data_IF_959722232444
#
_entry.id   IF_959722232444
#
_cell.length_a   1.000
_cell.length_b   1.000
_cell.length_c   1.000
_cell.angle_alpha   90.00
_cell.angle_beta   90.00
_cell.angle_gamma   90.00
#
_symmetry.space_group_name_H-M   'P 1'
#
loop_
_entity.id
_entity.type
_entity.pdbx_description
1 polymer ?
#
# COMPACT_ATOMS: atom_id res chain seq x y z
N UNK A 1 14.73 -2.74 14.39
CA UNK A 1 13.57 -3.33 15.00
C UNK A 1 12.83 -4.01 14.85
N UNK A 2 11.97 -4.95 15.46
CA UNK A 2 11.32 -6.05 14.89
C UNK A 2 12.21 -7.29 14.85
N UNK A 3 13.52 -7.21 16.27
CA UNK A 3 14.39 -8.57 15.86
C UNK A 3 15.18 -8.67 15.05
N UNK A 4 15.30 -7.08 14.21
CA UNK A 4 16.50 -7.03 13.05
C UNK A 4 15.95 -7.87 11.72
N UNK A 5 14.60 -7.78 11.67
CA UNK A 5 13.87 -8.25 10.07
C UNK A 5 13.04 -7.22 9.86
N UNK A 6 13.43 -6.02 10.42
CA UNK A 6 13.20 -4.46 9.44
C UNK A 6 14.28 -3.86 9.64
N UNK A 7 15.62 -3.68 8.87
CA UNK A 7 16.59 -2.86 9.22
C UNK A 7 16.56 -1.77 8.33
N UNK A 8 15.40 -1.16 7.43
CA UNK A 8 15.67 -0.63 6.64
C UNK A 8 15.10 1.55 7.11
N UNK A 9 16.14 1.82 6.67
CA UNK A 9 16.07 3.49 6.90
C UNK A 9 14.48 4.24 6.53
N UNK A 10 14.48 4.45 7.35
CA UNK A 10 13.03 5.29 7.31
C UNK A 10 13.01 6.75 7.02
N UNK A 11 12.21 6.75 5.50
CA UNK A 11 12.09 7.92 5.19
C UNK A 11 10.55 8.51 5.27
N UNK A 12 10.60 9.82 5.08
CA UNK A 12 9.29 10.26 4.94
C UNK A 12 8.74 11.62 3.97
N UNK A 13 7.54 11.35 3.48
CA UNK A 13 7.34 12.50 2.53
C UNK A 13 6.33 12.61 3.40
N UNK A 14 6.07 14.37 2.91
CA UNK A 14 4.65 15.63 3.12
C UNK A 14 3.92 15.71 2.69
N UNK A 15 3.93 15.44 1.19
CA UNK A 15 3.36 15.97 0.18
C UNK A 15 1.83 15.97 -0.13
N UNK A 16 1.33 14.76 1.13
CA UNK A 16 -0.26 14.81 1.06
C UNK A 16 -0.85 15.01 2.42
N UNK A 17 0.18 16.23 2.83
CA UNK A 17 -0.10 16.97 4.46
C UNK A 17 -0.42 16.10 5.87
N UNK A 18 0.01 14.80 5.50
CA UNK A 18 0.25 14.03 6.68
C UNK A 18 1.57 13.89 6.19
N UNK A 19 2.40 13.21 7.31
CA UNK A 19 3.90 12.20 7.39
C UNK A 19 3.92 11.04 6.72
N UNK A 20 3.73 10.44 5.67
CA UNK A 20 4.04 9.68 4.95
C UNK A 20 5.32 9.09 5.27
N UNK A 21 5.14 7.42 5.56
CA UNK A 21 6.62 7.03 5.94
C UNK A 21 6.88 6.06 3.97
N UNK A 22 8.05 5.83 4.07
CA UNK A 22 8.48 5.11 3.50
C UNK A 22 9.65 4.76 3.29
N UNK A 23 10.41 3.30 2.62
CA UNK A 23 10.91 2.70 2.16
C UNK A 23 11.92 3.30 1.04
N UNK A 24 13.49 3.46 0.93
CA UNK A 24 13.65 3.78 -0.54
C UNK A 24 15.35 2.92 -0.54
N UNK A 25 15.68 1.68 -1.00
CA UNK A 25 16.74 0.94 -0.86
C UNK A 25 16.92 1.04 -2.70
N UNK A 26 17.99 0.50 -2.62
CA UNK A 26 19.02 0.16 -4.11
C UNK A 26 19.66 1.47 -4.80
N UNK A 27 19.84 1.28 -6.07
CA UNK A 27 20.90 2.36 -6.51
C UNK A 27 19.78 3.40 -7.29
N UNK A 28 19.82 4.32 -7.14
CA UNK A 28 19.30 5.96 -6.91
C UNK A 28 18.43 6.10 -8.86
N UNK A 29 19.39 5.83 -9.19
CA UNK A 29 19.10 5.69 -10.84
C UNK A 29 18.87 4.30 -12.02
N UNK A 30 18.53 2.96 -11.29
CA UNK A 30 18.36 1.96 -11.03
C UNK A 30 16.33 2.41 -11.53
N UNK A 31 15.63 1.34 -12.15
CA UNK A 31 14.55 1.57 -12.67
C UNK A 31 13.20 1.30 -11.14
N UNK A 32 12.54 2.07 -11.24
CA UNK A 32 11.68 2.21 -9.56
C UNK A 32 10.50 1.15 -9.66
N UNK A 33 10.93 0.53 -8.68
CA UNK A 33 9.86 -0.50 -8.02
C UNK A 33 8.98 0.06 -6.93
N UNK A 34 8.03 0.44 -7.10
CA UNK A 34 6.85 0.61 -5.84
C UNK A 34 6.03 -0.62 -5.77
N UNK A 35 5.95 -0.79 -4.11
CA UNK A 35 5.63 -1.90 -3.55
C UNK A 35 4.82 -1.89 -2.55
N UNK A 36 2.96 -1.57 -2.99
CA UNK A 36 2.01 -1.36 -2.21
C UNK A 36 1.52 -2.33 -1.37
N UNK A 37 1.20 -2.28 0.07
CA UNK A 37 0.62 -3.48 0.37
C UNK A 37 -0.72 -3.08 0.70
N UNK A 38 -2.00 -3.83 1.20
CA UNK A 38 -2.73 -3.64 1.69
C UNK A 38 -3.38 -3.59 3.21
N UNK A 39 -4.57 -4.20 3.58
CA UNK A 39 -5.31 -4.30 4.36
C UNK A 39 -5.24 -5.75 5.05
N UNK A 40 -4.72 -5.92 6.38
CA UNK A 40 -4.84 -5.26 7.44
C UNK A 40 -2.99 -5.34 7.68
N UNK A 41 -2.33 -5.02 6.57
CA UNK A 41 -0.73 -5.00 6.43
C UNK A 41 -0.04 -3.66 6.49
N UNK A 42 1.22 -3.40 6.23
CA UNK A 42 2.07 -2.14 6.12
C UNK A 42 3.10 -2.83 5.31
N UNK A 43 4.20 -1.73 4.86
CA UNK A 43 5.41 -2.27 4.37
C UNK A 43 6.41 -3.39 4.79
N UNK A 44 6.12 -3.92 6.19
CA UNK A 44 6.84 -4.93 6.55
C UNK A 44 6.51 -6.49 5.32
N UNK A 45 5.22 -5.89 4.73
CA UNK A 45 4.94 -7.22 3.87
C UNK A 45 6.16 -8.08 2.84
N UNK A 46 6.88 -6.57 2.72
CA UNK A 46 7.82 -6.82 1.37
C UNK A 46 9.49 -6.42 2.16
N UNK A 47 9.48 -6.82 3.48
CA UNK A 47 10.90 -7.24 4.31
C UNK A 47 11.91 -8.25 3.40
N UNK A 48 11.17 -9.34 2.59
CA UNK A 48 11.64 -10.38 2.19
C UNK A 48 12.12 -9.97 0.77
N UNK A 49 11.27 -9.36 0.34
CA UNK A 49 11.53 -8.74 -1.24
C UNK A 49 12.53 -7.51 -1.81
N UNK A 50 12.65 -6.84 -0.60
CA UNK A 50 13.37 -5.30 -0.41
C UNK A 50 14.92 -5.74 -0.52
N UNK A 51 15.71 -6.72 0.05
CA UNK A 51 16.66 -6.83 0.34
C UNK A 51 17.46 -7.65 -1.09
N UNK A 52 16.10 -8.58 -2.11
CA UNK A 52 16.73 -9.16 -3.37
C UNK A 52 16.57 -8.10 -4.48
N UNK A 53 15.38 -7.39 -4.49
CA UNK A 53 15.41 -6.52 -5.62
C UNK A 53 15.98 -5.06 -5.87
N UNK A 54 16.28 -4.78 -4.50
CA UNK A 54 17.45 -3.71 -4.30
C UNK A 54 19.08 -3.68 -4.60
N UNK A 55 19.13 -5.12 -5.25
CA UNK A 55 20.83 -5.30 -6.02
C UNK A 55 20.39 -4.59 -7.58
N UNK A 56 18.90 -4.98 -8.15
CA UNK A 56 18.70 -4.07 -9.19
C UNK A 56 18.24 -3.01 -9.47
N UNK A 57 17.20 -3.24 -8.30
CA UNK A 57 16.22 -2.16 -8.69
C UNK A 57 16.42 -0.34 -7.55
N UNK A 58 15.42 0.27 -7.85
CA UNK A 58 15.38 1.01 -6.84
C UNK A 58 14.32 0.94 -6.11
N UNK A 59 13.94 0.15 -4.95
CA UNK A 59 12.69 -0.23 -4.11
C UNK A 59 12.17 0.72 -3.34
N UNK A 60 10.83 1.43 -3.87
CA UNK A 60 10.41 1.87 -2.84
C UNK A 60 8.98 1.47 -2.53
N UNK A 61 8.72 1.27 -1.04
CA UNK A 61 7.99 1.02 -0.11
C UNK A 61 7.21 2.06 0.70
N UNK A 62 6.27 2.29 0.05
CA UNK A 62 5.09 3.75 1.30
C UNK A 62 4.28 2.59 2.03
N UNK A 63 4.18 3.23 3.43
CA UNK A 63 2.93 2.73 4.05
C UNK A 63 1.81 3.78 4.12
N UNK A 64 0.50 3.02 3.40
CA UNK A 64 -0.32 4.03 2.82
C UNK A 64 -0.72 4.96 4.38
N UNK A 65 -1.61 6.01 4.05
CA UNK A 65 -2.39 6.70 5.40
C UNK A 65 -2.96 6.06 6.12
N UNK A 66 -2.74 5.68 7.66
CA UNK A 66 -3.31 4.96 8.76
C UNK A 66 -2.70 3.75 8.70
N UNK A 67 -1.59 3.52 8.08
CA UNK A 67 -1.24 2.00 8.39
C UNK A 67 0.51 1.98 8.33
N UNK A 68 1.20 1.28 9.31
CA UNK A 68 2.14 1.20 9.74
C UNK A 68 2.90 2.12 10.38
N UNK A 69 4.31 2.80 9.71
CA UNK A 69 4.77 4.25 10.31
C UNK A 69 4.43 5.95 9.83
N UNK A 70 3.38 5.45 8.89
CA UNK A 70 2.68 6.55 8.42
C UNK A 70 1.70 7.19 9.48
N UNK A 71 1.47 7.85 9.65
CA UNK A 71 0.77 8.77 10.45
C UNK A 71 -1.10 8.75 10.25
N UNK A 72 -1.95 8.65 10.97
CA UNK A 72 -3.38 8.35 11.35
C UNK A 72 -4.02 9.84 11.30
N UNK A 73 -4.22 10.78 10.36
CA UNK A 73 -4.69 11.92 10.51
C UNK A 73 -6.28 11.55 11.16
N UNK A 74 -6.34 12.40 12.09
CA UNK A 74 -8.59 11.88 12.75
C UNK A 74 -8.93 13.27 12.05
N UNK A 75 -8.71 13.87 11.27
CA UNK A 75 -9.74 14.94 10.69
C UNK A 75 -9.74 14.73 8.98
N UNK A 76 -9.22 13.47 8.62
CA UNK A 76 -9.50 12.97 7.10
C UNK A 76 -10.41 11.81 7.34
N UNK A 77 -11.04 12.28 5.98
CA UNK A 77 -11.96 10.51 5.49
C UNK A 77 -10.82 9.73 4.55
N UNK A 78 -11.17 8.58 5.31
CA UNK A 78 -10.34 7.56 4.48
C UNK A 78 -10.92 6.65 3.42
N UNK A 79 -10.94 7.08 2.36
CA UNK A 79 -11.53 6.42 0.69
C UNK A 79 -10.60 6.03 -0.34
N UNK A 80 -10.78 5.73 -0.96
CA UNK A 80 -9.78 5.04 -1.85
C UNK A 80 -9.70 6.15 -2.92
N UNK A 81 -10.46 7.21 -3.21
CA UNK A 81 -10.04 8.16 -3.54
C UNK A 81 -8.85 8.87 -2.97
N UNK A 82 -8.82 9.10 -1.64
CA UNK A 82 -8.22 10.00 -0.72
C UNK A 82 -6.40 9.20 -1.04
N UNK A 83 -6.31 8.01 -0.51
CA UNK A 83 -5.26 6.53 -1.07
C UNK A 83 -4.74 7.22 -2.03
N UNK A 84 -5.47 7.00 -3.23
CA UNK A 84 -5.08 7.39 -4.77
C UNK A 84 -4.39 8.97 -5.00
N UNK A 85 -5.16 9.76 -4.59
CA UNK A 85 -4.75 10.99 -4.44
C UNK A 85 -3.60 10.81 -3.72
N UNK A 86 -3.05 10.35 -2.69
CA UNK A 86 -1.76 10.37 -1.57
C UNK A 86 -1.03 9.78 -2.57
N UNK A 87 -1.13 8.85 -3.23
CA UNK A 87 -0.18 7.76 -3.84
C UNK A 87 0.67 9.05 -5.36
N UNK A 88 -0.69 9.33 -5.51
CA UNK A 88 -0.23 10.67 -6.76
C UNK A 88 0.67 11.44 -6.71
N UNK A 89 0.37 12.36 -5.04
CA UNK A 89 1.20 13.23 -4.74
C UNK A 89 2.39 12.82 -3.95
N UNK A 90 2.81 11.59 -3.48
CA UNK A 90 3.80 10.96 -3.19
C UNK A 90 5.14 10.60 -4.15
N UNK A 91 4.14 10.26 -5.38
CA UNK A 91 5.19 9.82 -6.86
C UNK A 91 5.39 11.00 -7.22
N UNK A 92 4.94 12.09 -7.45
CA UNK A 92 5.73 13.42 -7.83
C UNK A 92 5.73 14.32 -6.48
N UNK A 93 6.55 14.02 -5.19
CA UNK A 93 7.22 14.37 -4.60
C UNK A 93 8.59 13.67 -5.15
N UNK A 94 8.60 13.04 -5.11
CA UNK A 94 9.75 11.86 -5.41
C UNK A 94 10.16 11.85 -6.75
N UNK A 95 9.99 12.45 -7.61
CA UNK A 95 9.12 13.04 -9.33
C UNK A 95 9.95 11.38 -9.90
N UNK A 96 8.78 10.51 -9.31
CA UNK A 96 9.29 9.15 -10.43
C UNK A 96 8.50 8.87 -11.33
N UNK A 97 9.23 8.22 -12.55
CA UNK A 97 8.68 7.80 -13.66
C UNK A 97 9.08 6.21 -14.10
N UNK A 98 8.53 5.70 -15.24
CA UNK A 98 8.93 4.35 -15.61
C UNK A 98 8.73 3.44 -14.85
N UNK A 99 7.68 3.33 -13.61
CA UNK A 99 7.26 2.47 -12.71
C UNK A 99 7.32 1.51 -12.95
N UNK A 100 7.66 0.63 -12.34
CA UNK A 100 7.04 -1.00 -12.05
C UNK A 100 6.28 -1.29 -10.63
N UNK A 101 5.49 -1.48 -10.41
CA UNK A 101 3.97 -1.70 -9.55
C UNK A 101 3.88 -3.03 -8.91
N UNK A 102 4.63 -3.91 -7.36
CA UNK A 102 4.52 -4.42 -7.38
C UNK A 102 3.28 -4.52 -6.16
N UNK A 103 2.08 -4.77 -6.13
CA UNK A 103 0.88 -4.56 -4.87
C UNK A 103 -0.10 -6.31 -4.59
N UNK A 104 -0.29 -6.07 -3.88
CA UNK A 104 -1.54 -7.17 -3.02
C UNK A 104 -2.32 -6.10 -2.83
N UNK A 105 -3.42 -6.80 -2.64
CA UNK A 105 -4.84 -6.55 -1.80
C UNK A 105 -5.41 -4.71 -2.35
N UNK A 106 -5.37 -4.02 -1.59
CA UNK A 106 -6.16 -2.38 -1.53
C UNK A 106 -4.47 -2.08 -2.71
N UNK A 107 -3.09 -2.58 -2.44
CA UNK A 107 -2.71 -1.71 -3.18
C UNK A 107 -2.74 -2.17 -4.41
N UNK A 108 -3.40 -3.05 -4.86
CA UNK A 108 -3.41 -3.64 -6.74
C UNK A 108 -5.23 -2.30 -7.22
N UNK A 109 -6.11 -2.10 -6.31
CA UNK A 109 -6.73 -1.16 -6.70
C UNK A 109 -6.11 0.12 -6.44
N UNK A 110 -5.77 0.41 -5.66
CA UNK A 110 -4.97 1.78 -5.65
C UNK A 110 -4.49 1.76 -7.14
N UNK A 111 -2.94 1.29 -7.49
CA UNK A 111 -2.40 0.89 -8.76
C UNK A 111 -3.40 1.20 -9.56
N UNK A 112 -4.02 0.33 -9.76
CA UNK A 112 -5.21 0.37 -10.96
C UNK A 112 -5.94 1.83 -11.20
N UNK A 113 -6.28 2.41 -10.29
CA UNK A 113 -6.85 3.89 -10.30
C UNK A 113 -6.17 4.62 -10.60
N UNK A 114 -4.78 5.00 -10.22
CA UNK A 114 -3.44 5.33 -10.69
C UNK A 114 -3.04 5.35 -12.44
N UNK A 115 -2.98 4.11 -12.61
CA UNK A 115 -2.54 3.24 -13.83
C UNK A 115 -3.77 4.37 -14.80
N UNK A 116 -4.48 3.97 -14.64
CA UNK A 116 -5.76 4.58 -15.73
C UNK A 116 -5.32 6.04 -15.87
N UNK A 117 -4.88 7.08 -14.89
CA UNK A 117 -4.79 8.39 -14.68
C UNK A 117 -3.78 8.87 -15.20
N UNK A 118 -2.49 7.94 -15.05
CA UNK A 118 -1.45 7.90 -15.56
C UNK A 118 -0.58 6.96 -16.28
N UNK A 119 -0.92 6.46 -17.24
CA UNK A 119 -0.47 5.48 -18.37
C UNK A 119 0.65 5.67 -18.40
N UNK A 120 1.15 6.76 -18.82
CA UNK A 120 2.58 7.38 -18.91
C UNK A 120 3.52 6.97 -18.14
N UNK A 121 3.33 6.69 -17.01
CA UNK A 121 4.43 7.07 -15.84
C UNK A 121 4.40 5.31 -15.52
N UNK A 122 3.80 4.33 -16.37
CA UNK A 122 3.48 2.80 -15.44
C UNK A 122 4.20 2.28 -16.41
N UNK A 123 5.34 1.20 -16.39
CA UNK A 123 5.76 0.59 -17.38
C UNK A 123 5.31 -1.11 -17.01
N UNK A 124 4.73 -1.24 -16.15
CA UNK A 124 4.96 -2.71 -15.69
C UNK A 124 3.98 -2.69 -14.37
N UNK A 125 2.75 -3.80 -14.11
CA UNK A 125 2.23 -4.02 -12.96
C UNK A 125 2.55 -5.43 -12.47
N UNK A 126 3.00 -6.04 -11.41
CA UNK A 126 3.22 -7.25 -10.91
C UNK A 126 1.80 -7.30 -9.66
N UNK A 127 0.70 -8.59 -9.74
CA UNK A 127 -0.27 -8.00 -9.00
C UNK A 127 -0.42 -9.73 -7.87
N UNK A 128 -0.51 -9.39 -6.97
CA UNK A 128 -0.22 -10.52 -5.63
C UNK A 128 -1.67 -10.53 -4.78
N UNK A 129 -2.29 -11.55 -4.83
CA UNK A 129 -3.22 -11.56 -4.25
C UNK A 129 -4.87 -10.32 -4.38
N UNK A 130 -4.86 -9.87 -5.94
CA UNK A 130 -5.89 -8.26 -5.68
C UNK A 130 -6.29 -8.23 -6.84
N UNK A 131 -7.30 -7.34 -6.81
CA UNK A 131 -8.06 -6.92 -7.92
C UNK A 131 -7.40 -5.87 -8.56
N UNK A 132 -7.59 -5.58 -9.89
CA UNK A 132 -6.86 -4.42 -10.83
C UNK A 132 -8.04 -3.91 -11.44
N UNK A 133 -8.36 -2.53 -11.84
CA UNK A 133 -9.01 -2.21 -12.42
C UNK A 133 -10.10 -2.45 -12.99
N UNK A 134 -11.14 -2.71 -11.75
CA UNK A 134 -12.57 -3.16 -12.51
C UNK A 134 -13.13 -1.94 -13.00
N UNK A 135 -13.62 -1.69 -14.47
CA UNK A 135 -14.60 -0.88 -14.66
C UNK A 135 -15.61 -1.23 -15.14
N UNK A 136 -16.28 -1.93 -14.58
CA UNK A 136 -17.28 -2.56 -14.74
C UNK A 136 -18.20 -2.56 -13.53
N UNK A 137 -19.85 -2.71 -14.04
CA UNK A 137 -20.84 -3.28 -12.73
C UNK A 137 -20.49 -4.57 -12.41
N UNK A 138 -20.18 -4.93 -11.36
CA UNK A 138 -19.97 -6.30 -10.88
C UNK A 138 -21.10 -6.74 -10.76
N UNK A 139 -22.31 -7.02 -11.98
CA UNK A 139 -23.48 -7.85 -11.46
C UNK A 139 -23.07 -9.54 -10.99
N UNK A 140 -23.46 -9.59 -9.97
CA UNK A 140 -22.75 -10.54 -8.83
C UNK A 140 -21.65 -11.28 -8.32
N UNK A 141 -20.81 -9.97 -7.59
CA UNK A 141 -19.76 -10.29 -6.92
C UNK A 141 -20.26 -10.89 -5.78
N UNK A 142 -20.26 -12.13 -5.23
CA UNK A 142 -20.39 -12.51 -4.22
C UNK A 142 -19.29 -12.16 -2.93
N UNK A 143 -19.75 -11.52 -2.07
CA UNK A 143 -19.09 -10.92 -1.41
C UNK A 143 -18.49 -11.94 -0.83
N UNK A 144 -17.18 -11.56 -0.18
CA UNK A 144 -15.84 -12.80 -0.06
C UNK A 144 -16.43 -13.08 1.27
N UNK A 145 -16.50 -14.10 1.93
CA UNK A 145 -16.79 -14.48 3.38
C UNK A 145 -16.20 -13.00 4.32
N UNK A 146 -14.69 -13.10 3.79
CA UNK A 146 -14.02 -11.88 4.83
C UNK A 146 -15.00 -10.38 4.82
N UNK A 147 -14.97 -10.04 3.49
CA UNK A 147 -16.21 -8.49 4.04
C UNK A 147 -17.50 -8.96 4.49
N UNK A 148 -18.12 -10.35 4.28
CA UNK A 148 -19.38 -10.17 5.12
C UNK A 148 -19.03 -10.64 6.34
N UNK A 149 -17.66 -10.80 7.01
CA UNK A 149 -17.71 -11.14 8.29
C UNK A 149 -17.22 -9.37 8.76
N UNK A 150 -16.42 -8.92 8.33
CA UNK A 150 -16.14 -7.25 8.59
C UNK A 150 -17.25 -6.49 8.82
N UNK A 151 -18.33 -6.99 7.67
CA UNK A 151 -19.71 -6.02 7.70
C UNK A 151 -20.71 -6.18 9.08
N UNK A 152 -20.44 -7.62 9.33
CA UNK A 152 -21.19 -7.94 10.48
C UNK A 152 -20.82 -7.68 11.71
N UNK A 153 -19.44 -7.58 11.95
CA UNK A 153 -18.59 -6.94 13.03
C UNK A 153 -18.26 -6.02 13.19
N UNK A 154 -18.49 -5.06 12.03
CA UNK A 154 -18.70 -3.45 12.12
C UNK A 154 -20.40 -3.18 12.79
N UNK A 155 -21.28 -3.78 12.00
CA UNK A 155 -22.67 -3.72 12.79
C UNK A 155 -22.54 -3.27 14.26
N UNK A 156 -22.17 -4.59 14.66
CA UNK A 156 -22.05 -5.08 16.04
C UNK A 156 -21.06 -4.07 17.36
N UNK A 157 -20.50 -3.74 16.72
CA UNK A 157 -19.49 -2.64 17.03
C UNK A 157 -18.01 -3.18 17.40
N UNK A 158 -17.77 -4.28 17.27
CA UNK A 158 -16.60 -5.48 17.44
C UNK A 158 -15.54 -5.22 16.53
N UNK A 159 -15.29 -4.60 15.58
CA UNK A 159 -14.46 -4.95 14.65
C UNK A 159 -12.82 -4.66 15.08
N UNK A 160 -13.43 -3.31 15.80
CA UNK A 160 -11.95 -2.54 16.21
C UNK A 160 -11.15 -3.31 17.47
N UNK A 161 -11.59 -3.81 18.36
CA UNK A 161 -10.81 -5.23 19.18
C UNK A 161 -10.57 -6.40 18.51
N UNK A 162 -11.50 -6.92 17.41
CA UNK A 162 -11.00 -8.37 16.82
C UNK A 162 -9.77 -7.81 15.74
N UNK A 163 -9.88 -6.91 15.07
CA UNK A 163 -8.82 -6.26 14.27
C UNK A 163 -6.98 -6.33 15.04
N UNK A 164 -7.55 -5.43 16.26
CA UNK A 164 -6.28 -5.56 17.13
C UNK A 164 -5.94 -6.63 17.72
N UNK A 165 -6.96 -7.49 18.43
CA UNK A 165 -5.90 -8.88 18.33
C UNK A 165 -5.59 -9.22 16.79
N UNK A 166 -5.97 -9.59 15.53
CA UNK A 166 -5.37 -10.12 14.43
C UNK A 166 -3.83 -9.50 14.23
N UNK A 167 -3.79 -8.18 14.17
CA UNK A 167 -2.76 -7.83 13.46
C UNK A 167 -1.76 -8.33 14.89
N UNK A 168 -1.51 -8.16 16.08
CA UNK A 168 -1.16 -8.43 17.28
C UNK A 168 -0.72 -10.19 16.82
N UNK A 169 -1.46 -10.63 16.33
CA UNK A 169 -1.30 -12.15 16.20
C UNK A 169 -0.30 -12.84 14.57
N UNK A 170 -0.62 -11.15 13.42
CA UNK A 170 -0.32 -11.92 12.42
C UNK A 170 1.07 -10.97 11.70
N UNK A 171 1.37 -10.54 13.14
CA UNK A 171 2.96 -9.32 12.99
C UNK A 171 3.79 -10.32 14.48
N UNK A 172 3.52 -11.23 15.14
CA UNK A 172 3.86 -11.72 15.56
C UNK A 172 4.70 -13.21 15.39
#
# INVERSE_FOLDING_TARGET
TFNGTWPFTPHFSDASGFRQHYVDEGPREAQVLICLHGEPTWGYLYRNFIPRLSEQYRVIVPDHMGFGKSETPQDRVYTMQTHVENLERFIDDLNLDDITFVCQDWGGLITGAYTIRHPERVKRVALMNTLFGYGGKVQNAHKSPWFEWIARHEEAGTLRGILGELGSTVLS
#
